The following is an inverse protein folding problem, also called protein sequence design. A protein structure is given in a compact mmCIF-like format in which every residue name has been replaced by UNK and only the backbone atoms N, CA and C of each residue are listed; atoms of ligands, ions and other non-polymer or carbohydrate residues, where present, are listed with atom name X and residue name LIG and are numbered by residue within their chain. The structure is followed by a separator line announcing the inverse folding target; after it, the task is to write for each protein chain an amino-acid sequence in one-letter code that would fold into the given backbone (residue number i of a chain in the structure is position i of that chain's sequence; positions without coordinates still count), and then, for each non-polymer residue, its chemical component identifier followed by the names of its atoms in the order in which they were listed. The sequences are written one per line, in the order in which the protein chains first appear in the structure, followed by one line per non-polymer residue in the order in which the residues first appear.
data_IF_293141819179
#
_entry.id   IF_293141819179
#
_cell.length_a   1.000
_cell.length_b   1.000
_cell.length_c   1.000
_cell.angle_alpha   90.00
_cell.angle_beta   90.00
_cell.angle_gamma   90.00
#
_symmetry.space_group_name_H-M   'P 1'
#
loop_
_entity.id
_entity.type
_entity.pdbx_description
1 polymer ?
#
# COMPACT_ATOMS: atom_id res chain seq x y z
N UNK A 1 -30.11 -16.16 -17.00
CA UNK A 1 -29.93 -16.49 -16.01
C UNK A 1 -28.47 -15.35 -15.77
N UNK A 2 -29.24 -14.57 -14.84
CA UNK A 2 -28.81 -13.66 -14.40
C UNK A 2 -27.08 -14.06 -13.57
N UNK A 3 -25.33 -13.44 -13.95
CA UNK A 3 -24.76 -13.11 -13.23
C UNK A 3 -24.72 -12.76 -11.81
N UNK A 4 -24.71 -13.04 -10.27
CA UNK A 4 -24.04 -12.39 -9.63
C UNK A 4 -22.97 -11.64 -9.44
N UNK A 5 -22.81 -10.51 -9.39
CA UNK A 5 -21.81 -9.80 -9.31
C UNK A 5 -20.96 -10.41 -8.12
N UNK A 6 -20.08 -9.99 -8.40
CA UNK A 6 -18.42 -10.51 -7.24
C UNK A 6 -18.98 -9.86 -6.48
N UNK A 7 -19.33 -10.28 -4.57
CA UNK A 7 -19.44 -9.87 -3.79
C UNK A 7 -18.24 -9.46 -3.10
N UNK A 8 -17.76 -8.21 -2.50
CA UNK A 8 -16.33 -7.62 -2.18
C UNK A 8 -17.28 -7.75 -0.68
N UNK A 9 -16.15 -8.54 0.23
CA UNK A 9 -17.07 -8.57 1.59
C UNK A 9 -15.99 -8.15 2.66
N UNK A 10 -15.09 -7.65 2.61
CA UNK A 10 -14.16 -7.12 3.81
C UNK A 10 -13.43 -6.13 3.45
N UNK A 11 -12.98 -4.88 3.98
CA UNK A 11 -11.76 -3.64 3.57
C UNK A 11 -10.85 -3.90 5.30
N UNK A 12 -9.69 -3.96 4.28
CA UNK A 12 -8.67 -3.77 5.24
C UNK A 12 -7.62 -2.86 5.02
N UNK A 13 -7.32 -1.84 6.53
CA UNK A 13 -6.69 -0.79 6.54
C UNK A 13 -5.17 -1.73 6.78
N UNK A 14 -4.22 -0.89 6.20
CA UNK A 14 -2.61 -1.87 6.19
C UNK A 14 -2.00 -0.50 6.27
N UNK A 15 -1.27 -0.49 7.57
CA UNK A 15 0.00 0.61 7.79
C UNK A 15 1.27 0.23 7.96
N UNK A 16 2.11 0.17 6.89
CA UNK A 16 3.56 -0.43 6.85
C UNK A 16 4.35 0.73 6.82
N UNK A 17 5.48 -0.25 7.73
CA UNK A 17 6.87 0.17 7.00
C UNK A 17 7.59 -1.13 6.83
N UNK A 18 6.63 -2.53 6.98
CA UNK A 18 7.21 -3.58 5.71
C UNK A 18 6.26 -4.67 5.70
N UNK A 19 5.90 -5.54 4.51
CA UNK A 19 4.93 -6.51 4.57
C UNK A 19 4.97 -7.71 5.06
N UNK A 20 4.06 -8.48 6.25
CA UNK A 20 3.21 -9.86 5.53
C UNK A 20 1.58 -9.81 7.28
N UNK A 21 0.75 -10.18 6.28
CA UNK A 21 -0.48 -10.48 7.06
C UNK A 21 -1.32 -11.59 6.81
N UNK A 22 -1.74 -12.10 7.39
CA UNK A 22 -2.93 -13.65 6.34
C UNK A 22 -4.51 -13.04 7.08
N UNK A 23 -5.03 -13.93 6.25
CA UNK A 23 -6.40 -14.73 5.79
C UNK A 23 -5.52 -15.99 5.82
N UNK A 24 -6.20 -16.90 5.91
CA UNK A 24 -5.45 -18.66 6.10
C UNK A 24 -4.23 -18.94 5.36
N UNK A 25 -3.04 -18.89 6.10
CA UNK A 25 -1.64 -19.01 4.48
C UNK A 25 -1.55 -20.30 3.98
N UNK A 26 -1.14 -20.44 2.81
CA UNK A 26 -0.69 -21.26 2.22
C UNK A 26 1.01 -22.26 2.65
N UNK A 27 0.83 -23.16 2.40
CA UNK A 27 2.16 -24.19 2.22
C UNK A 27 3.82 -23.03 1.43
N UNK A 28 3.76 -21.74 1.56
CA UNK A 28 4.80 -21.36 1.25
C UNK A 28 6.25 -21.83 1.43
N UNK A 29 7.43 -21.69 0.64
CA UNK A 29 8.73 -21.86 1.10
C UNK A 29 9.09 -21.04 2.05
N UNK A 30 10.10 -21.58 3.37
CA UNK A 30 10.35 -20.62 4.63
C UNK A 30 11.18 -19.60 3.96
N UNK A 31 10.69 -18.85 4.38
CA UNK A 31 11.32 -16.83 4.52
C UNK A 31 11.13 -16.24 3.66
N UNK A 32 9.82 -16.60 2.81
CA UNK A 32 8.91 -15.74 2.43
C UNK A 32 7.96 -15.04 2.62
N UNK A 33 7.02 -14.09 2.89
CA UNK A 33 5.53 -13.38 3.36
C UNK A 33 5.08 -14.32 2.21
N UNK A 34 4.04 -14.91 3.30
CA UNK A 34 2.97 -16.03 2.28
C UNK A 34 2.07 -14.81 1.82
N UNK A 35 1.42 -15.22 0.57
CA UNK A 35 0.55 -14.57 -0.21
C UNK A 35 -0.68 -14.35 0.93
N UNK A 36 -1.42 -13.10 0.44
CA UNK A 36 -2.65 -13.10 1.43
C UNK A 36 -3.88 -12.95 -0.05
N UNK A 37 -5.17 -14.08 0.13
CA UNK A 37 -5.71 -14.50 -0.84
C UNK A 37 -7.24 -14.41 -0.18
N UNK A 38 -8.07 -14.03 -1.00
CA UNK A 38 -9.79 -14.63 -0.87
C UNK A 38 -9.79 -16.54 -0.97
N UNK A 39 -10.77 -16.69 0.00
CA UNK A 39 -11.19 -18.02 -0.06
C UNK A 39 -11.50 -18.93 -1.38
N UNK A 40 -12.50 -18.25 -1.51
CA UNK A 40 -13.63 -18.41 -2.86
C UNK A 40 -13.18 -17.65 -4.32
N UNK A 41 -13.61 -18.44 -5.37
CA UNK A 41 -13.79 -17.63 -6.75
C UNK A 41 -14.73 -16.39 -6.87
N UNK A 42 -14.25 -15.65 -7.53
CA UNK A 42 -15.12 -14.34 -7.70
C UNK A 42 -15.46 -13.98 -5.82
N UNK A 43 -14.58 -13.72 -5.03
CA UNK A 43 -14.36 -13.40 -3.75
C UNK A 43 -13.34 -12.13 -4.12
N UNK A 44 -13.52 -10.81 -3.49
CA UNK A 44 -12.49 -9.54 -3.55
C UNK A 44 -12.89 -9.03 -2.18
N UNK A 45 -11.86 -8.75 -1.51
CA UNK A 45 -11.51 -7.96 -0.42
C UNK A 45 -10.66 -6.46 -0.89
N UNK A 46 -11.41 -5.75 -0.88
CA UNK A 46 -11.06 -3.94 -1.05
C UNK A 46 -10.01 -3.64 0.40
N UNK A 47 -8.41 -3.54 -0.06
CA UNK A 47 -7.12 -3.08 0.49
C UNK A 47 -7.02 -2.12 0.77
N UNK A 48 -6.48 -0.70 2.01
CA UNK A 48 -5.83 0.82 1.75
C UNK A 48 -4.78 -0.04 2.48
N UNK A 49 -3.76 0.52 1.37
CA UNK A 49 -2.05 0.20 2.03
C UNK A 49 -1.49 1.58 1.71
N UNK A 50 -1.53 2.02 3.57
CA UNK A 50 -1.02 3.53 3.94
C UNK A 50 0.48 3.04 3.83
N UNK A 51 1.74 3.40 3.04
CA UNK A 51 2.82 3.58 3.73
C UNK A 51 3.57 4.49 3.90
N UNK A 52 4.35 5.15 5.20
CA UNK A 52 4.84 5.89 5.98
C UNK A 52 5.65 7.04 4.64
N UNK A 53 6.08 6.28 4.03
CA UNK A 53 7.55 6.79 3.23
C UNK A 53 6.57 7.05 1.69
N UNK A 54 5.81 6.30 1.38
CA UNK A 54 5.71 5.99 -0.20
C UNK A 54 4.26 6.66 -0.40
N UNK A 55 3.30 6.96 0.37
CA UNK A 55 1.63 7.51 0.28
C UNK A 55 1.96 8.97 0.98
N UNK A 56 2.20 8.48 2.34
CA UNK A 56 2.44 8.99 3.27
C UNK A 56 2.25 10.67 3.18
N UNK A 57 3.50 10.94 2.64
CA UNK A 57 3.81 12.42 1.88
C UNK A 57 3.13 13.21 0.55
N UNK A 58 2.50 12.49 0.35
CA UNK A 58 1.73 12.86 -0.70
C UNK A 58 0.12 13.09 -0.35
N UNK A 59 -0.18 12.31 0.76
CA UNK A 59 -0.96 12.26 1.77
C UNK A 59 -2.12 11.73 0.97
N UNK A 60 -1.54 10.53 0.81
CA UNK A 60 -2.13 9.30 0.35
C UNK A 60 -2.00 8.15 0.63
N UNK A 61 -3.38 7.01 0.30
CA UNK A 61 -3.31 5.34 0.59
C UNK A 61 -3.49 4.58 -0.24
N UNK A 62 -2.16 4.17 -1.09
CA UNK A 62 -2.16 3.11 -2.02
C UNK A 62 -3.48 2.37 -1.86
N UNK A 63 -4.05 2.40 -3.27
CA UNK A 63 -5.81 1.53 -3.37
C UNK A 63 -5.25 0.55 -4.02
N UNK A 64 -5.83 -0.96 -3.55
CA UNK A 64 -5.44 -2.14 -3.80
C UNK A 64 -6.48 -3.47 -3.41
N UNK A 65 -6.22 -4.00 -4.12
CA UNK A 65 -7.33 -5.09 -3.81
C UNK A 65 -6.95 -6.86 -3.69
N UNK A 66 -7.40 -7.51 -2.79
CA UNK A 66 -7.11 -8.75 -3.12
C UNK A 66 -8.37 -10.11 -3.65
N UNK A 67 -7.91 -11.17 -4.36
CA UNK A 67 -8.58 -11.90 -4.63
C UNK A 67 -8.29 -13.43 -4.37
N UNK A 68 -8.97 -14.25 -4.93
CA UNK A 68 -8.28 -16.30 -4.48
C UNK A 68 -6.89 -16.28 -5.31
N UNK A 69 -6.68 -15.61 -6.36
CA UNK A 69 -5.16 -16.17 -7.23
C UNK A 69 -4.38 -16.95 -6.21
N UNK A 70 -4.10 -18.65 -5.86
CA UNK A 70 -2.86 -18.67 -5.54
C UNK A 70 -1.69 -18.58 -5.78
N UNK A 71 -0.51 -18.91 -4.46
CA UNK A 71 0.62 -18.94 -4.90
C UNK A 71 1.04 -19.69 -6.28
N UNK A 72 1.92 -19.38 -7.23
CA UNK A 72 2.72 -19.81 -7.75
C UNK A 72 3.77 -19.40 -8.01
N UNK A 73 5.03 -20.12 -7.94
CA UNK A 73 6.41 -19.33 -7.63
C UNK A 73 6.87 -18.67 -9.31
N UNK A 74 6.20 -19.43 -10.36
CA UNK A 74 6.36 -18.65 -11.88
C UNK A 74 5.68 -18.00 -12.03
N UNK A 75 4.27 -18.59 -11.92
CA UNK A 75 3.29 -17.58 -12.83
C UNK A 75 2.43 -16.43 -11.58
N UNK A 76 2.39 -16.51 -10.60
CA UNK A 76 1.63 -15.98 -9.90
C UNK A 76 2.76 -15.63 -8.05
N UNK A 77 3.67 -15.31 -8.19
CA UNK A 77 4.76 -14.87 -7.26
C UNK A 77 4.00 -13.82 -5.75
N UNK A 78 3.35 -13.10 -6.17
CA UNK A 78 2.45 -11.89 -5.27
C UNK A 78 1.20 -12.35 -5.92
N UNK A 79 0.82 -13.93 -5.98
CA UNK A 79 -0.84 -13.91 -5.28
C UNK A 79 -1.67 -13.31 -4.48
N UNK A 80 -2.87 -13.52 -4.58
CA UNK A 80 -3.77 -12.72 -4.55
C UNK A 80 -3.98 -11.26 -4.68
N UNK A 81 -2.66 -10.56 -3.88
CA UNK A 81 -2.62 -9.39 -4.18
C UNK A 81 -2.15 -8.37 -5.40
N UNK A 82 -3.42 -7.43 -5.42
CA UNK A 82 -3.49 -6.39 -6.88
C UNK A 82 -3.35 -4.88 -6.76
N UNK A 83 -2.75 -4.29 -7.74
CA UNK A 83 -3.51 -2.44 -7.04
C UNK A 83 -4.61 -2.35 -8.09
N UNK A 84 -5.16 -1.43 -7.43
CA UNK A 84 -6.23 -1.07 -8.32
C UNK A 84 -5.34 -0.48 -9.93
N UNK A 85 -6.46 -0.04 -10.90
CA UNK A 85 -6.68 0.28 -12.09
C UNK A 85 -5.37 1.09 -11.90
N UNK A 86 -3.79 1.25 -13.07
CA UNK A 86 -2.87 2.40 -11.89
C UNK A 86 -3.25 3.62 -13.76
N UNK A 87 -3.76 4.61 -13.10
CA UNK A 87 -3.98 6.04 -14.18
C UNK A 87 -2.48 6.58 -14.53
N UNK A 88 -1.86 6.99 -13.62
CA UNK A 88 -0.80 7.74 -13.56
C UNK A 88 -0.16 7.67 -11.68
N UNK A 89 1.32 8.38 -11.87
CA UNK A 89 1.81 8.76 -10.47
C UNK A 89 2.37 7.47 -10.00
N UNK A 90 2.34 7.61 -8.45
CA UNK A 90 2.99 6.32 -7.27
C UNK A 90 4.15 6.36 -7.10
N UNK A 91 5.07 5.16 -7.14
CA UNK A 91 6.38 5.78 -6.28
C UNK A 91 7.12 4.33 -7.04
N UNK A 92 8.74 4.49 -7.49
CA UNK A 92 9.60 3.90 -8.17
C UNK A 92 10.87 4.05 -6.98
N UNK A 93 11.73 3.24 -7.38
CA UNK A 93 13.20 2.99 -7.24
C UNK A 93 13.77 4.51 -7.87
N UNK A 94 14.84 4.99 -6.50
CA UNK A 94 15.85 6.02 -6.96
C UNK A 94 16.85 4.85 -7.47
N UNK A 95 17.09 4.26 -8.70
CA UNK A 95 18.21 3.84 -9.22
C UNK A 95 18.31 4.00 -10.53
N UNK A 96 19.72 4.02 -11.28
CA UNK A 96 20.41 3.77 -12.21
C UNK A 96 20.20 2.31 -13.11
N UNK A 97 19.79 2.46 -14.72
CA UNK A 97 19.46 1.17 -14.98
C UNK A 97 20.34 -0.04 -14.64
N UNK A 98 21.56 0.38 -14.16
CA UNK A 98 22.51 -0.90 -13.89
C UNK A 98 21.99 -1.42 -12.47
N UNK A 99 21.44 -0.51 -11.90
CA UNK A 99 21.28 -0.99 -9.80
C UNK A 99 22.63 -0.54 -9.51
N UNK A 100 23.44 0.45 -10.26
CA UNK A 100 24.62 0.81 -9.19
C UNK A 100 24.81 2.06 -8.51
N UNK A 101 23.50 2.81 -8.86
CA UNK A 101 23.19 4.22 -7.95
C UNK A 101 22.59 4.63 -7.83
N UNK A 102 22.41 5.69 -7.31
CA UNK A 102 21.05 6.69 -7.40
C UNK A 102 21.29 7.24 -8.74
N UNK A 103 19.76 7.40 -8.96
CA UNK A 103 19.79 8.16 -10.58
C UNK A 103 19.57 9.85 -10.61
N UNK A 104 18.50 10.05 -9.19
CA UNK A 104 18.51 11.44 -9.03
C UNK A 104 18.66 11.62 -7.09
N UNK A 105 18.20 12.99 -7.12
CA UNK A 105 18.74 13.61 -5.55
C UNK A 105 17.46 14.85 -5.78
N UNK A 106 17.31 14.88 -4.38
CA UNK A 106 16.85 15.89 -3.95
C UNK A 106 16.79 17.19 -4.36
N UNK A 107 16.07 18.09 -4.26
CA UNK A 107 16.69 19.47 -5.17
C UNK A 107 17.59 20.18 -4.17
N UNK A 108 18.55 20.93 -5.05
CA UNK A 108 20.08 21.53 -4.61
C UNK A 108 21.04 20.32 -4.81
N UNK A 109 20.51 19.09 -5.09
CA UNK A 109 21.77 17.68 -4.72
C UNK A 109 21.81 17.95 -3.11
N UNK A 110 21.36 17.38 -2.13
CA UNK A 110 21.36 17.56 -0.79
C UNK A 110 21.07 16.46 -0.33
N UNK A 111 22.32 15.33 0.68
CA UNK A 111 21.88 14.53 1.32
C UNK A 111 20.38 14.52 1.57
N UNK A 112 20.06 13.09 2.22
CA UNK A 112 18.54 12.66 3.20
C UNK A 112 18.92 12.99 4.69
N UNK A 113 18.01 13.17 5.39
CA UNK A 113 16.82 13.55 4.82
C UNK A 113 16.10 14.89 4.08
N UNK A 114 14.55 14.73 3.89
CA UNK A 114 14.06 13.04 3.84
C UNK A 114 14.30 11.69 2.83
N UNK A 115 13.71 10.55 3.56
CA UNK A 115 14.58 9.97 2.09
C UNK A 115 13.36 9.29 1.33
N UNK A 116 12.79 10.32 0.84
CA UNK A 116 11.81 10.13 -1.05
C UNK A 116 12.32 11.49 -1.58
N UNK A 117 12.25 11.67 -2.94
CA UNK A 117 12.07 12.33 -3.51
C UNK A 117 10.32 12.52 -4.16
N UNK A 118 10.22 13.48 -4.50
CA UNK A 118 9.01 13.87 -4.40
C UNK A 118 9.42 14.37 -6.38
N UNK A 119 8.72 13.64 -7.47
CA UNK A 119 8.83 13.47 -8.79
C UNK A 119 9.07 14.90 -9.15
N UNK A 120 8.21 15.99 -9.40
CA UNK A 120 8.38 17.03 -9.53
C UNK A 120 9.66 17.98 -9.19
N UNK A 121 10.12 17.75 -8.19
CA UNK A 121 11.45 18.56 -7.62
C UNK A 121 12.73 17.74 -7.66
N UNK A 122 12.56 16.19 -8.47
CA UNK A 122 13.97 15.50 -8.69
C UNK A 122 15.11 16.33 -9.80
N UNK A 123 16.02 16.34 -9.12
CA UNK A 123 17.24 16.26 -9.81
C UNK A 123 18.20 15.26 -10.23
N UNK A 124 18.99 15.56 -11.04
CA UNK A 124 19.84 14.38 -11.55
C UNK A 124 21.23 14.15 -10.10
N UNK A 125 21.31 13.13 -10.57
CA UNK A 125 22.26 12.99 -9.20
C UNK A 125 23.70 13.40 -9.69
N UNK A 126 23.92 14.15 -8.23
CA UNK A 126 25.69 14.97 -8.33
C UNK A 126 26.72 14.44 -7.93
N UNK A 127 27.38 13.27 -7.35
CA UNK A 127 28.14 12.88 -6.52
C UNK A 127 29.12 13.77 -6.30
N UNK A 128 29.49 14.91 -6.99
CA UNK A 128 30.63 15.56 -6.54
C UNK A 128 30.15 16.64 -5.10
N UNK A 129 29.09 16.26 -5.25
CA UNK A 129 28.05 17.35 -3.97
C UNK A 129 27.96 16.44 -2.32
N UNK A 130 28.66 15.43 -2.91
CA UNK A 130 28.11 14.18 -1.50
C UNK A 130 29.62 14.19 -0.87
N UNK A 131 30.01 13.41 0.37
CA UNK A 131 31.10 13.05 1.02
C UNK A 131 30.78 11.91 1.58
N UNK A 132 31.79 10.72 1.81
CA UNK A 132 31.66 9.75 2.15
C UNK A 132 30.20 9.19 3.87
N UNK A 133 29.36 8.65 3.66
CA UNK A 133 28.41 8.44 5.10
C UNK A 133 27.25 9.69 4.51
N UNK A 134 27.10 10.36 3.05
CA UNK A 134 26.07 10.75 2.74
C UNK A 134 24.67 10.17 2.69
N UNK A 135 23.66 9.84 2.74
CA UNK A 135 22.45 9.27 2.08
C UNK A 135 21.49 9.86 1.41
N UNK A 136 21.22 8.93 0.38
CA UNK A 136 20.51 9.58 -1.00
C UNK A 136 19.52 9.05 -0.92
N UNK A 137 18.22 9.43 -1.08
CA UNK A 137 16.85 8.68 -1.09
C UNK A 137 16.93 7.51 -2.30
N UNK A 138 15.98 6.76 -1.63
CA UNK A 138 15.99 5.29 -2.38
C UNK A 138 14.61 5.21 -2.98
N UNK A 139 13.73 6.54 -3.24
CA UNK A 139 12.52 6.52 -3.71
C UNK A 139 12.08 7.60 -4.06
N UNK A 140 11.46 7.30 -5.37
CA UNK A 140 10.78 8.68 -5.87
C UNK A 140 9.53 8.66 -6.12
N UNK A 141 8.72 9.84 -5.46
CA UNK A 141 7.02 9.29 -4.96
C UNK A 141 6.07 10.90 -5.82
N UNK A 142 5.02 10.38 -5.85
CA UNK A 142 4.10 10.92 -7.11
C UNK A 142 3.21 10.72 -6.33
N UNK A 143 1.59 11.72 -6.82
CA UNK A 143 0.64 11.28 -6.34
C UNK A 143 -0.04 10.43 -6.96
N UNK A 144 -0.69 9.49 -6.72
CA UNK A 144 -1.77 8.64 -7.50
C UNK A 144 -2.42 9.19 -8.04
N UNK A 145 -3.16 8.89 -9.30
CA UNK A 145 -4.59 9.25 -10.15
C UNK A 145 -5.48 8.16 -10.42
N UNK A 146 -6.55 9.01 -10.95
CA UNK A 146 -7.94 7.69 -11.04
C UNK A 146 -7.90 6.62 -9.88
N UNK A 147 -8.78 5.65 -9.74
CA UNK A 147 -9.34 4.65 -9.06
C UNK A 147 -8.19 4.19 -7.58
N UNK A 148 -6.96 4.11 -8.34
CA UNK A 148 -5.80 3.66 -7.45
C UNK A 148 -5.56 5.06 -6.15
N UNK A 149 -5.85 6.35 -6.55
CA UNK A 149 -5.72 7.67 -5.98
C UNK A 149 -6.81 8.31 -4.96
N UNK A 150 -7.79 7.50 -5.10
CA UNK A 150 -9.64 7.67 -4.37
C UNK A 150 -9.68 8.26 -3.09
N UNK A 151 -8.24 7.53 -2.37
CA UNK A 151 -8.17 7.33 -0.60
C UNK A 151 -7.29 8.22 -0.47
N UNK A 152 -7.33 9.58 0.37
CA UNK A 152 -6.84 10.28 0.88
C UNK A 152 -6.05 10.12 2.40
N UNK A 153 -5.29 10.65 3.14
CA UNK A 153 -4.58 10.04 3.91
C UNK A 153 -3.93 11.79 4.83
N UNK A 154 -4.03 11.77 6.15
CA UNK A 154 -3.45 12.61 7.15
C UNK A 154 -3.28 12.38 7.86
N UNK A 155 -1.46 12.02 8.20
CA UNK A 155 -1.21 11.49 9.55
C UNK A 155 -0.47 12.85 10.41
N UNK A 156 -0.17 12.12 11.32
CA UNK A 156 0.69 12.70 12.71
C UNK A 156 1.59 11.75 13.75
N UNK A 157 2.72 11.80 13.95
CA UNK A 157 3.14 11.60 15.06
C UNK A 157 3.53 12.55 16.49
N UNK A 158 3.16 12.37 17.63
CA UNK A 158 2.74 12.72 18.76
C UNK A 158 2.72 12.08 20.13
N UNK A 159 3.70 12.50 20.58
CA UNK A 159 4.34 11.60 22.29
C UNK A 159 4.47 9.88 21.61
N UNK A 160 5.24 9.47 20.95
CA UNK A 160 5.34 8.26 20.01
C UNK A 160 4.35 7.59 19.59
N UNK A 161 3.18 8.25 19.17
CA UNK A 161 1.39 7.51 18.68
C UNK A 161 2.01 8.17 17.61
N UNK A 162 1.78 7.33 16.48
CA UNK A 162 1.40 7.65 15.05
C UNK A 162 -0.06 7.10 14.37
N UNK A 163 -0.48 8.75 14.68
CA UNK A 163 -2.22 8.62 13.89
C UNK A 163 -2.43 8.45 12.81
N UNK A 164 -2.95 8.16 11.84
CA UNK A 164 -3.23 8.35 10.18
C UNK A 164 -4.76 8.11 10.23
N UNK A 165 -5.51 9.22 9.87
CA UNK A 165 -6.72 9.74 9.34
C UNK A 165 -7.06 9.57 8.05
N UNK A 166 -8.00 8.45 7.53
CA UNK A 166 -7.81 8.14 6.02
C UNK A 166 -9.56 8.50 5.53
N UNK A 167 -9.44 9.08 4.48
CA UNK A 167 -10.81 9.67 3.94
C UNK A 167 -11.31 9.35 2.34
N UNK A 168 -12.03 8.38 1.89
CA UNK A 168 -12.62 8.28 0.49
C UNK A 168 -14.19 8.25 0.17
N UNK A 169 -14.74 8.33 -0.62
CA UNK A 169 -15.95 8.28 -1.18
C UNK A 169 -16.70 6.73 -0.40
N UNK A 170 -18.05 7.47 0.15
CA UNK A 170 -18.61 5.92 0.65
C UNK A 170 -19.14 4.92 -0.90
N UNK A 171 -19.02 5.62 -1.68
CA UNK A 171 -19.21 4.91 -3.31
C UNK A 171 -18.35 5.60 -4.07
N UNK A 172 -17.86 4.62 -4.36
CA UNK A 172 -16.48 4.87 -5.75
C UNK A 172 -16.89 4.87 -6.91
N UNK A 173 -17.78 3.46 -6.99
CA UNK A 173 -18.04 3.12 -8.47
C UNK A 173 -16.69 2.49 -9.40
N UNK A 174 -15.60 2.31 -8.70
CA UNK A 174 -14.79 0.76 -8.56
C UNK A 174 -15.64 -0.32 -8.41
N UNK A 175 -15.11 -1.22 -9.20
CA UNK A 175 -15.60 -2.52 -9.07
C UNK A 175 -14.35 -3.34 -8.48
N UNK A 176 -13.43 -2.90 -7.70
CA UNK A 176 -12.39 -3.17 -7.10
C UNK A 176 -12.80 -3.10 -5.57
N UNK A 177 -13.34 -1.56 -5.04
CA UNK A 177 -13.85 -1.11 -4.12
C UNK A 177 -15.01 -1.94 -3.30
N UNK A 178 -15.23 -2.01 -1.76
CA UNK A 178 -16.49 -1.86 -1.04
C UNK A 178 -17.07 -0.70 -1.40
N UNK A 179 -18.42 -0.80 -2.14
CA UNK A 179 -19.40 0.26 -1.87
C UNK A 179 -20.07 0.52 -0.63
N UNK A 180 -20.06 1.19 0.09
CA UNK A 180 -20.86 1.57 1.42
C UNK A 180 -21.97 2.14 0.73
N UNK A 181 -22.82 1.55 0.24
CA UNK A 181 -23.92 2.33 -0.56
C UNK A 181 -25.61 2.09 0.65
N UNK A 182 -24.88 1.30 1.76
CA UNK A 182 -26.26 0.97 2.51
C UNK A 182 -25.44 1.38 3.93
N UNK A 183 -25.89 2.69 4.20
CA UNK A 183 -25.10 2.44 5.48
C UNK A 183 -25.57 1.82 7.02
N UNK A 184 -27.11 1.23 6.73
CA UNK A 184 -27.58 0.36 8.10
C UNK A 184 -26.85 -0.99 8.10
N UNK A 185 -26.07 -1.35 7.10
CA UNK A 185 -25.21 -2.58 7.08
C UNK A 185 -23.45 -2.71 7.44
N UNK A 186 -23.72 -3.46 8.23
CA UNK A 186 -22.31 -4.06 8.88
C UNK A 186 -21.67 -4.54 8.23
N UNK A 187 -20.36 -3.39 7.52
CA UNK A 187 -19.38 -4.18 6.91
C UNK A 187 -18.14 -4.81 7.82
N UNK A 188 -17.28 -5.89 6.83
CA UNK A 188 -16.43 -6.53 7.67
C UNK A 188 -15.21 -5.85 7.37
N UNK A 189 -14.63 -5.77 9.00
CA UNK A 189 -13.34 -4.38 8.58
C UNK A 189 -11.93 -5.46 9.30
N UNK A 190 -10.65 -5.04 8.73
CA UNK A 190 -9.41 -5.76 8.77
C UNK A 190 -8.27 -4.46 9.54
N UNK A 191 -7.85 -4.59 10.23
CA UNK A 191 -6.26 -3.71 10.12
C UNK A 191 -5.36 -4.75 10.99
N UNK A 192 -4.02 -3.66 10.25
CA UNK A 192 -2.73 -4.26 10.71
C UNK A 192 -1.86 -2.83 10.98
N UNK A 193 -1.19 -3.49 11.40
CA UNK A 193 0.40 -2.12 11.75
C UNK A 193 1.57 -2.91 11.29
N UNK A 194 2.13 -2.55 10.61
CA UNK A 194 3.90 -3.10 10.15
C UNK A 194 4.60 -1.96 11.29
N UNK A 195 5.45 -1.81 12.24
CA UNK A 195 5.64 -1.19 12.45
C UNK A 195 7.67 -1.48 12.91
N UNK A 196 8.44 -1.39 11.47
CA UNK A 196 9.61 -2.30 11.97
C UNK A 196 9.69 -3.29 12.18
N UNK A 197 9.44 -4.63 12.91
CA UNK A 197 9.16 -5.60 13.08
C UNK A 197 9.44 -6.32 12.10
N UNK A 198 10.78 -7.25 11.83
CA UNK A 198 11.05 -7.41 11.01
C UNK A 198 10.01 -9.25 10.42
N UNK A 199 9.49 -9.49 11.49
CA UNK A 199 8.70 -11.17 11.61
C UNK A 199 7.37 -11.02 12.11
N UNK A 200 7.07 -10.00 13.25
CA UNK A 200 6.00 -9.89 14.05
C UNK A 200 5.58 -8.81 14.12
N UNK A 201 4.65 -8.21 12.54
CA UNK A 201 4.04 -7.46 12.82
C UNK A 201 2.44 -7.55 13.83
N UNK A 202 1.86 -6.63 14.08
CA UNK A 202 0.70 -6.49 14.66
C UNK A 202 -0.73 -6.53 13.43
N UNK A 203 -1.76 -7.36 14.04
CA UNK A 203 -2.81 -7.73 13.03
C UNK A 203 -3.78 -7.79 14.15
N UNK A 204 -5.11 -7.93 13.49
CA UNK A 204 -6.25 -8.15 13.56
C UNK A 204 -6.34 -9.74 13.59
N UNK A 205 -6.72 -10.45 14.64
CA UNK A 205 -7.11 -12.10 14.78
C UNK A 205 -7.99 -11.81 14.49
N UNK A 206 -9.29 -11.41 14.62
CA UNK A 206 -11.29 -11.25 14.44
C UNK A 206 -11.07 -10.29 13.26
N UNK A 207 -12.45 -10.75 13.08
CA UNK A 207 -13.11 -9.97 11.92
C UNK A 207 -14.11 -8.54 12.91
N UNK A 208 -13.69 -7.13 12.41
CA UNK A 208 -13.75 -5.81 12.90
C UNK A 208 -15.06 -5.66 11.99
N UNK A 209 -16.49 -5.22 12.59
CA UNK A 209 -17.67 -4.85 11.75
C UNK A 209 -17.43 -3.04 11.70
N UNK A 210 -17.71 -2.85 10.98
CA UNK A 210 -17.37 -1.07 10.97
C UNK A 210 -19.33 -0.49 10.28
N UNK A 211 -19.78 0.25 11.12
CA UNK A 211 -20.90 0.51 11.38
C UNK A 211 -20.70 2.36 11.15
N UNK A 212 -21.94 2.39 9.81
CA UNK A 212 -22.34 4.29 10.33
C UNK A 212 -23.25 4.42 10.92
N UNK A 213 -22.81 5.42 11.99
CA UNK A 213 -23.93 6.09 12.76
C UNK A 213 -24.50 7.63 11.88
#
# INVERSE_FOLDING_TARGET
MGRSAPSIRTTWCTSSSNTRIRPRASTGPPGRSKPTYTKDAGERLDMWHWKGVRTGPVGQIDDQWVDNTRYDKDKAPEAGRKSDPKTAGGYADNQTADKKGPQFALKGNKPAPPYWIVDSEKEAFDDSKYKSGDEVPGIIISPFTGDRGDLAAKYTYKGGVRTVELSRKLVTGSEFDVQFSDLKKEYAFGVAVFDNAQVRHAFSTGVFKLKFE
#
